data_IF_251457322517
#
_entry.id   IF_251457322517
#
_cell.length_a   1.000
_cell.length_b   1.000
_cell.length_c   1.000
_cell.angle_alpha   90.00
_cell.angle_beta   90.00
_cell.angle_gamma   90.00
#
_symmetry.space_group_name_H-M   'P 1'
#
loop_
_entity.id
_entity.type
_entity.pdbx_description
1 polymer ?
#
# COMPACT_ATOMS: atom_id res chain seq x y z
N UNK A 1 1.12 27.85 -31.60
CA UNK A 1 2.36 27.42 -30.33
C UNK A 1 3.08 26.84 -31.18
N UNK A 2 5.00 26.84 -30.86
CA UNK A 2 5.75 26.22 -31.48
C UNK A 2 6.08 25.26 -30.85
N UNK A 3 6.70 23.87 -31.65
CA UNK A 3 6.26 22.57 -30.93
C UNK A 3 6.98 22.47 -29.50
N UNK A 4 8.15 22.96 -29.23
CA UNK A 4 8.65 23.18 -28.14
C UNK A 4 7.82 23.87 -26.78
N UNK A 5 7.31 24.50 -27.02
CA UNK A 5 5.75 25.45 -26.19
C UNK A 5 4.85 24.24 -25.52
N UNK A 6 4.35 23.33 -26.89
CA UNK A 6 3.97 22.53 -26.34
C UNK A 6 4.68 21.18 -25.56
N UNK A 7 5.70 20.73 -25.85
CA UNK A 7 6.84 19.87 -25.25
C UNK A 7 6.82 20.67 -23.60
N UNK A 8 7.01 21.42 -23.44
CA UNK A 8 7.15 22.04 -22.22
C UNK A 8 5.81 21.75 -21.37
N UNK A 9 5.04 22.14 -22.13
CA UNK A 9 3.62 22.03 -21.18
C UNK A 9 3.77 20.56 -20.80
N UNK A 10 3.54 19.60 -21.65
CA UNK A 10 3.33 18.02 -21.76
C UNK A 10 4.34 17.69 -20.30
N UNK A 11 5.74 18.19 -20.34
CA UNK A 11 6.81 18.01 -19.73
C UNK A 11 6.08 18.01 -18.65
N UNK A 12 5.76 19.62 -18.28
CA UNK A 12 5.70 20.51 -16.68
C UNK A 12 3.97 19.34 -16.16
N UNK A 13 3.02 18.82 -17.27
CA UNK A 13 2.03 18.27 -16.86
C UNK A 13 2.75 16.78 -16.40
N UNK A 14 3.50 15.97 -16.76
CA UNK A 14 4.14 14.89 -16.07
C UNK A 14 4.93 15.20 -14.97
N UNK A 15 5.52 16.02 -14.88
CA UNK A 15 6.11 16.49 -13.90
C UNK A 15 5.08 16.66 -12.24
N UNK A 16 4.18 16.95 -12.68
CA UNK A 16 2.84 17.81 -12.00
C UNK A 16 2.15 16.12 -11.33
N UNK A 17 1.68 15.28 -12.26
CA UNK A 17 1.18 14.15 -12.22
C UNK A 17 2.23 12.89 -11.09
N UNK A 18 3.71 13.16 -11.45
CA UNK A 18 4.49 12.62 -11.24
C UNK A 18 4.57 12.73 -9.92
N UNK A 19 4.71 13.61 -9.05
CA UNK A 19 4.21 15.11 -7.93
C UNK A 19 3.32 14.29 -7.35
N UNK A 20 2.30 14.61 -7.77
CA UNK A 20 0.78 14.54 -7.14
C UNK A 20 1.12 12.84 -6.66
N UNK A 21 1.79 11.82 -7.31
CA UNK A 21 1.21 10.23 -7.28
C UNK A 21 2.44 9.42 -5.74
N UNK A 22 3.78 11.15 -5.95
CA UNK A 22 4.60 11.09 -4.69
C UNK A 22 4.04 11.11 -3.72
N UNK A 23 3.03 12.50 -3.12
CA UNK A 23 2.82 12.71 -2.35
C UNK A 23 1.56 12.00 -1.92
N UNK A 24 0.51 11.32 -2.91
CA UNK A 24 -0.86 10.16 -2.12
C UNK A 24 0.03 8.89 -1.61
N UNK A 25 1.24 8.58 -2.00
CA UNK A 25 2.42 7.67 -1.83
C UNK A 25 2.74 7.74 -0.57
N UNK A 26 3.47 9.28 0.00
CA UNK A 26 3.87 9.15 0.84
C UNK A 26 2.68 9.64 2.08
N UNK A 27 1.60 9.93 1.59
CA UNK A 27 0.20 9.92 2.76
C UNK A 27 0.09 8.53 2.97
N UNK A 28 -0.01 7.79 2.48
CA UNK A 28 -0.32 6.27 2.89
C UNK A 28 1.11 5.91 3.40
N UNK A 29 2.00 5.93 3.22
CA UNK A 29 3.22 5.65 4.02
C UNK A 29 3.01 5.94 5.50
N UNK A 30 2.57 7.52 5.52
CA UNK A 30 2.41 8.05 6.93
C UNK A 30 1.28 7.36 7.36
N UNK A 31 -0.05 7.31 7.00
CA UNK A 31 -1.00 6.88 7.51
C UNK A 31 -1.06 4.90 8.03
N UNK A 32 -0.09 4.47 7.56
CA UNK A 32 0.36 2.76 7.38
C UNK A 32 -0.09 2.00 6.14
N UNK A 33 0.51 1.63 5.35
CA UNK A 33 0.00 0.73 4.25
C UNK A 33 -0.95 -0.19 4.66
N UNK A 34 -1.04 -0.57 6.11
CA UNK A 34 -1.64 -1.92 6.06
C UNK A 34 -2.06 -1.18 7.92
N UNK A 35 -3.25 -1.02 8.12
CA UNK A 35 -4.32 -0.67 9.00
C UNK A 35 -4.28 -2.32 9.64
N UNK A 36 -3.31 -3.05 10.70
CA UNK A 36 -3.86 -4.09 11.34
C UNK A 36 -4.47 -3.43 12.43
N UNK A 37 -5.75 -4.34 12.63
CA UNK A 37 -5.95 -4.10 14.22
C UNK A 37 -5.09 -4.86 15.48
N UNK A 38 -4.50 -3.77 15.82
CA UNK A 38 -4.03 -4.22 17.34
C UNK A 38 -4.85 -4.13 18.16
N UNK A 39 -4.68 -5.24 18.75
CA UNK A 39 -5.79 -5.17 20.39
C UNK A 39 -4.85 -4.72 21.36
N UNK A 40 -5.82 -3.41 22.23
CA UNK A 40 -5.14 -2.58 22.69
C UNK A 40 -5.03 -3.19 23.97
N UNK A 41 -5.16 -4.71 24.72
CA UNK A 41 -4.55 -5.46 25.56
C UNK A 41 -3.76 -5.66 25.21
N UNK A 42 -2.97 -5.10 25.84
CA UNK A 42 -1.49 -5.67 26.51
C UNK A 42 -1.52 -7.29 26.53
N UNK A 43 -1.17 -7.67 25.33
CA UNK A 43 -0.93 -9.36 25.52
C UNK A 43 0.12 -9.58 26.81
N UNK A 44 0.34 -9.59 27.73
CA UNK A 44 0.85 -9.85 28.67
C UNK A 44 0.14 -11.45 28.87
N UNK A 45 1.05 -12.51 28.65
CA UNK A 45 1.62 -13.99 28.76
C UNK A 45 1.44 -14.41 30.28
N UNK A 46 0.77 -13.41 30.87
CA UNK A 46 1.03 -13.98 32.32
C UNK A 46 -0.50 -14.14 32.64
N UNK A 47 -1.59 -14.35 31.77
CA UNK A 47 -2.75 -14.49 32.31
C UNK A 47 -3.18 -16.16 32.06
N UNK A 48 -3.51 -16.82 32.45
CA UNK A 48 -4.34 -18.17 32.35
C UNK A 48 -4.14 -18.38 30.84
N UNK A 49 -3.69 -19.56 29.82
CA UNK A 49 -3.30 -19.52 28.41
C UNK A 49 -4.55 -20.57 28.08
N UNK A 50 -5.63 -20.57 29.05
CA UNK A 50 -6.69 -21.22 28.93
C UNK A 50 -8.08 -20.30 29.00
N UNK A 51 -7.80 -18.72 28.90
CA UNK A 51 -9.10 -17.86 28.84
C UNK A 51 -9.72 -18.09 27.56
N UNK A 52 -11.04 -18.87 27.12
CA UNK A 52 -11.42 -18.64 25.65
C UNK A 52 -12.09 -17.20 25.54
N UNK A 53 -12.26 -16.29 26.22
CA UNK A 53 -11.86 -14.78 25.63
C UNK A 53 -10.60 -14.16 24.90
N UNK A 54 -9.79 -15.06 25.48
CA UNK A 54 -8.09 -14.69 24.89
C UNK A 54 -8.30 -15.38 23.51
N UNK A 55 -8.40 -16.36 23.86
CA UNK A 55 -8.23 -17.11 22.46
C UNK A 55 -9.50 -16.81 20.93
N UNK A 56 -10.18 -16.48 22.00
CA UNK A 56 -11.47 -15.71 20.37
C UNK A 56 -11.29 -14.93 20.25
N UNK A 57 -10.25 -13.33 20.77
CA UNK A 57 -10.16 -12.25 20.28
C UNK A 57 -8.74 -12.48 19.43
N UNK A 58 -7.68 -13.13 19.73
CA UNK A 58 -6.72 -13.54 18.90
C UNK A 58 -7.12 -14.36 17.49
N UNK A 59 -7.83 -15.26 17.50
CA UNK A 59 -8.90 -16.00 16.19
C UNK A 59 -9.14 -14.78 15.45
N UNK A 60 -9.80 -13.90 15.87
CA UNK A 60 -10.69 -12.88 15.36
C UNK A 60 -9.27 -12.02 14.92
N UNK A 61 -8.38 -11.38 15.67
CA UNK A 61 -7.39 -10.78 15.09
C UNK A 61 -6.73 -11.58 13.69
N UNK A 62 -6.39 -12.34 13.64
CA UNK A 62 -5.83 -13.01 12.72
C UNK A 62 -6.64 -13.50 11.53
N UNK A 63 -8.24 -13.61 12.17
CA UNK A 63 -8.84 -13.17 10.70
C UNK A 63 -9.01 -11.98 10.13
N UNK A 64 -9.01 -11.08 10.64
CA UNK A 64 -8.71 -9.54 10.31
C UNK A 64 -7.76 -9.43 9.24
N UNK A 65 -6.28 -9.83 10.07
CA UNK A 65 -5.28 -9.94 8.94
C UNK A 65 -5.06 -10.74 7.81
N UNK A 66 -5.41 -11.48 7.89
CA UNK A 66 -5.31 -12.37 7.10
C UNK A 66 -6.36 -12.28 5.99
N UNK A 67 -7.57 -11.36 6.42
CA UNK A 67 -8.33 -10.75 5.09
C UNK A 67 -8.07 -9.33 4.55
N UNK A 68 -7.42 -8.64 5.72
CA UNK A 68 -6.97 -7.25 4.82
C UNK A 68 -5.57 -7.66 4.07
N UNK A 69 -4.85 -8.74 4.68
CA UNK A 69 -3.66 -9.01 3.78
C UNK A 69 -3.80 -9.76 2.26
N UNK A 70 -4.87 -10.36 2.28
CA UNK A 70 -5.49 -10.81 1.16
C UNK A 70 -6.04 -9.71 0.12
N UNK A 71 -7.04 -8.88 0.76
CA UNK A 71 -7.79 -7.87 -0.23
C UNK A 71 -6.28 -6.77 -0.47
N UNK A 72 -5.05 -6.33 0.34
CA UNK A 72 -4.06 -5.77 -0.05
C UNK A 72 -3.76 -6.46 -1.40
N UNK A 73 -2.94 -7.51 -1.26
CA UNK A 73 -2.22 -8.40 -1.73
C UNK A 73 -3.26 -8.65 -3.18
N UNK A 74 -4.29 -8.88 -3.39
CA UNK A 74 -5.32 -8.87 -4.32
C UNK A 74 -5.39 -7.23 -5.40
N UNK A 75 -5.20 -6.41 -4.68
CA UNK A 75 -5.46 -5.03 -5.31
C UNK A 75 -4.02 -4.74 -5.89
N UNK A 76 -2.74 -5.44 -4.87
CA UNK A 76 -1.20 -4.99 -5.71
C UNK A 76 -1.75 -5.60 -7.06
N UNK A 77 -2.04 -7.40 -6.67
CA UNK A 77 -1.48 -8.12 -8.19
C UNK A 77 -2.34 -7.84 -9.06
N UNK A 78 -3.58 -7.17 -8.99
CA UNK A 78 -4.55 -6.69 -10.09
C UNK A 78 -4.22 -5.25 -11.12
N UNK A 79 -3.06 -4.61 -10.04
CA UNK A 79 -2.99 -3.64 -10.89
C UNK A 79 -2.17 -3.91 -12.49
N UNK A 80 -2.10 -2.98 -13.61
CA UNK A 80 -1.67 -3.37 -14.37
C UNK A 80 -1.13 -1.37 -14.64
N UNK A 81 0.24 -1.89 -15.25
CA UNK A 81 0.69 -0.31 -16.08
C UNK A 81 -0.61 0.55 -16.99
N UNK A 82 -0.32 1.77 -15.95
CA UNK A 82 -0.91 2.46 -17.58
C UNK A 82 -0.80 2.80 -18.67
N UNK A 83 0.70 3.46 -18.95
CA UNK A 83 1.14 3.33 -19.67
C UNK A 83 2.67 2.66 -20.22
N UNK A 84 2.94 1.90 -21.40
CA UNK A 84 3.68 0.55 -21.87
C UNK A 84 5.30 1.33 -22.42
N UNK A 85 5.50 2.95 -21.50
CA UNK A 85 6.90 3.37 -21.43
C UNK A 85 7.43 2.56 -21.29
N UNK A 86 8.71 2.31 -21.70
CA UNK A 86 9.91 1.44 -20.68
C UNK A 86 10.41 2.01 -19.26
N UNK A 87 10.39 2.82 -19.06
CA UNK A 87 10.76 3.74 -17.85
C UNK A 87 9.49 3.42 -16.75
N UNK A 88 8.56 3.49 -17.11
CA UNK A 88 6.74 3.72 -17.01
C UNK A 88 6.81 2.19 -16.10
N UNK A 89 7.24 1.37 -16.85
CA UNK A 89 7.18 -0.21 -16.67
C UNK A 89 8.33 -0.69 -15.64
N UNK A 90 9.50 -0.10 -15.71
CA UNK A 90 10.35 -0.36 -14.79
C UNK A 90 9.86 0.58 -13.32
N UNK A 91 9.25 1.80 -13.36
CA UNK A 91 9.00 2.37 -11.80
C UNK A 91 7.69 1.87 -11.59
N UNK A 92 6.82 0.78 -12.01
CA UNK A 92 5.52 0.21 -11.42
C UNK A 92 6.15 -0.75 -11.30
N UNK A 93 7.35 -1.67 -11.26
CA UNK A 93 7.54 -2.91 -10.86
C UNK A 93 8.46 -2.81 -9.82
N UNK A 94 9.36 -2.03 -9.87
CA UNK A 94 10.23 -1.15 -9.04
C UNK A 94 9.24 -0.97 -7.42
N UNK A 95 7.79 -0.10 -7.47
CA UNK A 95 7.32 0.21 -6.54
C UNK A 95 6.47 -0.82 -5.69
N UNK A 96 5.97 -2.03 -6.76
CA UNK A 96 5.53 -3.06 -6.43
C UNK A 96 5.62 -4.16 -5.47
N UNK A 97 7.31 -4.54 -5.88
CA UNK A 97 8.69 -4.82 -5.10
C UNK A 97 8.40 -4.35 -3.96
N UNK A 98 8.73 -3.11 -3.34
CA UNK A 98 9.02 -2.40 -2.49
C UNK A 98 7.26 -2.56 -1.77
N UNK A 99 6.20 -2.63 -2.32
CA UNK A 99 4.77 -2.91 -1.39
C UNK A 99 4.82 -4.17 -0.94
N UNK A 100 5.49 -4.88 -1.83
CA UNK A 100 5.24 -6.95 -1.33
C UNK A 100 6.06 -7.58 -0.11
N UNK A 101 7.34 -6.83 -1.01
CA UNK A 101 8.85 -7.68 0.08
C UNK A 101 8.87 -6.99 1.63
#
# INVERSE_FOLDING_TARGET
>A
PSIEETSQRDELHLSLNRFLLHIKSTLRQIQGEFNLIISNKNFLINGDETDEEYIENLEYLFYNWERILHEEMNNELNKRVIDSSPLAELEFWHERSIRIT
#
